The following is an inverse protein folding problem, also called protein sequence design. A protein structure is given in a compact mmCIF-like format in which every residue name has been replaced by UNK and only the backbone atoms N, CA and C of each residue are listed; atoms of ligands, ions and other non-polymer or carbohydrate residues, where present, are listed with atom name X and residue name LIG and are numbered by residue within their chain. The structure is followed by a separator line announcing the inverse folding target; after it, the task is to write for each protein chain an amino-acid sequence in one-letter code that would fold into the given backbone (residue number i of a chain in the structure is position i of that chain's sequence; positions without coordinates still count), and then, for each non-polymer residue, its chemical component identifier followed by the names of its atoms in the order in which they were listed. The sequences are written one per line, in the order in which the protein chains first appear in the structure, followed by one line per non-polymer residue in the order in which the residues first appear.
data_IF_555599216303
#
_entry.id   IF_555599216303
#
_cell.length_a   1.000
_cell.length_b   1.000
_cell.length_c   1.000
_cell.angle_alpha   90.00
_cell.angle_beta   90.00
_cell.angle_gamma   90.00
#
_symmetry.space_group_name_H-M   'P 1'
#
loop_
_entity.id
_entity.type
_entity.pdbx_description
1 polymer ?
#
# COMPACT_ATOMS: atom_id res chain seq x y z
N UNK A 1 -8.85 1.83 1.53
CA UNK A 1 -7.74 1.89 3.36
C UNK A 1 -7.61 2.86 4.40
N UNK A 2 -8.38 2.49 5.21
CA UNK A 2 -8.18 3.41 6.62
C UNK A 2 -7.12 2.09 7.24
N UNK A 3 -5.60 3.00 7.71
CA UNK A 3 -4.68 2.21 8.30
C UNK A 3 -4.15 2.97 9.39
N UNK A 4 -4.32 2.55 10.33
CA UNK A 4 -3.44 3.28 11.78
C UNK A 4 -2.34 3.36 11.27
N UNK A 5 -1.53 4.55 11.67
CA UNK A 5 -0.19 5.03 11.26
C UNK A 5 0.66 4.39 11.86
N UNK A 6 1.82 3.15 11.04
CA UNK A 6 2.44 2.41 11.33
C UNK A 6 3.76 3.35 11.21
N UNK A 7 5.29 2.26 11.95
CA UNK A 7 6.34 3.21 11.96
C UNK A 7 6.57 4.27 11.10
N UNK A 8 6.81 5.24 10.73
CA UNK A 8 7.35 6.04 9.46
C UNK A 8 7.79 5.56 8.13
N UNK A 9 9.01 4.82 8.96
CA UNK A 9 9.89 4.32 8.06
C UNK A 9 8.91 2.95 6.92
N UNK A 10 8.09 2.26 7.88
CA UNK A 10 7.02 1.35 7.24
C UNK A 10 6.26 2.36 6.08
N UNK A 11 5.75 3.16 6.75
CA UNK A 11 4.32 3.96 5.72
C UNK A 11 5.37 4.39 4.27
N UNK A 12 6.07 5.18 4.69
CA UNK A 12 6.87 5.57 3.30
C UNK A 12 7.55 4.74 2.72
N UNK A 13 7.63 3.51 2.72
CA UNK A 13 7.45 2.69 1.51
C UNK A 13 6.58 1.83 0.91
N UNK A 14 5.26 1.92 1.91
CA UNK A 14 3.95 1.69 1.32
C UNK A 14 3.27 2.49 0.65
N UNK A 15 3.68 3.92 0.40
CA UNK A 15 3.44 4.80 -0.39
C UNK A 15 3.41 4.66 -1.93
N UNK A 16 3.98 4.35 -2.43
CA UNK A 16 4.47 3.71 -4.21
C UNK A 16 3.77 1.82 -3.93
N UNK A 17 3.41 1.16 -3.01
CA UNK A 17 2.91 -0.14 -3.08
C UNK A 17 1.30 0.38 -2.92
N UNK A 18 0.86 1.39 -2.00
CA UNK A 18 -0.58 1.52 -2.43
C UNK A 18 -1.01 1.92 -3.55
N UNK A 19 -0.09 2.76 -4.36
CA UNK A 19 -0.87 3.33 -5.89
C UNK A 19 -1.11 2.13 -6.40
N UNK A 20 0.25 1.36 -6.31
CA UNK A 20 0.24 -0.21 -7.42
C UNK A 20 -0.75 -0.83 -7.07
N UNK A 21 -1.27 -1.18 -5.88
CA UNK A 21 -2.67 -2.06 -5.65
C UNK A 21 -3.32 -1.04 -5.73
N UNK A 22 -3.63 0.10 -6.73
CA UNK A 22 -4.87 0.59 -6.88
C UNK A 22 -5.87 0.81 -6.07
N UNK A 23 -5.27 1.32 -4.89
CA UNK A 23 -6.28 2.10 -4.28
C UNK A 23 -6.53 3.11 -4.23
N UNK A 24 -8.21 3.65 -4.24
CA UNK A 24 -8.65 4.52 -4.71
C UNK A 24 -8.59 5.71 -3.25
N UNK A 25 -8.56 5.02 -2.01
CA UNK A 25 -8.28 6.30 -1.09
C UNK A 25 -7.67 5.69 0.00
N UNK A 26 -6.56 6.37 0.79
CA UNK A 26 -5.88 6.24 2.16
C UNK A 26 -6.30 7.39 2.93
N UNK A 27 -7.07 6.51 4.05
CA UNK A 27 -7.06 7.33 5.27
C UNK A 27 -6.37 6.71 6.35
N UNK A 28 -5.19 7.67 6.87
CA UNK A 28 -4.07 7.25 8.39
C UNK A 28 -4.49 7.84 9.05
N UNK A 29 -4.53 7.34 10.26
CA UNK A 29 -5.34 7.24 11.82
C UNK A 29 -4.60 7.16 12.32
N UNK A 30 -4.70 8.02 13.65
CA UNK A 30 -4.20 7.15 14.61
C UNK A 30 -4.52 6.45 15.55
N UNK A 31 -4.32 5.74 16.46
CA UNK A 31 -4.44 4.44 17.26
C UNK A 31 -4.32 4.68 18.85
N UNK A 32 -4.87 3.93 19.69
CA UNK A 32 -4.24 4.50 21.05
C UNK A 32 -3.13 3.69 21.04
N UNK A 33 -2.65 2.81 20.64
CA UNK A 33 -0.64 2.29 20.27
C UNK A 33 0.01 3.02 19.31
N UNK A 34 -0.55 4.20 18.72
CA UNK A 34 0.23 4.53 17.05
C UNK A 34 0.97 5.77 19.04
N UNK A 35 2.78 5.88 18.14
CA UNK A 35 3.46 6.64 19.11
C UNK A 35 3.04 8.21 18.66
N UNK A 36 2.89 9.24 19.28
CA UNK A 36 2.44 10.71 18.93
C UNK A 36 3.41 10.91 17.79
N UNK A 37 5.07 10.59 17.84
CA UNK A 37 5.79 11.73 16.97
C UNK A 37 5.75 10.57 15.49
N UNK A 38 5.17 9.90 15.58
CA UNK A 38 4.63 9.34 14.06
C UNK A 38 4.21 10.58 13.12
N UNK A 39 3.22 11.06 13.18
CA UNK A 39 2.47 11.78 13.06
C UNK A 39 3.28 13.78 12.29
N UNK A 40 4.22 13.76 13.15
CA UNK A 40 5.70 14.41 12.98
C UNK A 40 6.34 14.39 12.12
N UNK A 41 6.34 13.26 11.29
CA UNK A 41 7.57 12.42 11.02
C UNK A 41 6.94 13.13 9.05
N UNK A 42 7.81 12.55 7.73
CA UNK A 42 8.14 13.08 6.93
C UNK A 42 7.12 11.93 5.74
N UNK A 43 6.98 10.89 6.50
CA UNK A 43 5.60 10.41 6.20
C UNK A 43 4.40 10.72 5.55
N UNK A 44 3.85 12.09 6.44
CA UNK A 44 2.39 12.56 6.58
C UNK A 44 2.68 13.04 5.76
N UNK A 45 4.25 13.87 5.27
CA UNK A 45 4.06 15.18 4.28
C UNK A 45 4.03 15.25 2.95
N UNK A 46 2.92 15.96 2.30
CA UNK A 46 2.82 15.63 0.85
C UNK A 46 3.83 15.50 0.00
N UNK A 47 4.91 16.55 0.44
CA UNK A 47 6.15 16.58 -0.43
C UNK A 47 7.26 15.70 -0.39
N UNK A 48 7.07 14.59 0.75
CA UNK A 48 7.40 13.77 0.44
C UNK A 48 6.43 12.55 -0.06
N UNK A 49 5.28 12.23 0.62
CA UNK A 49 4.61 10.95 -0.43
C UNK A 49 3.97 11.03 -1.61
N UNK A 50 3.58 12.06 -2.04
CA UNK A 50 2.90 12.55 -3.22
C UNK A 50 4.20 11.89 -4.12
N UNK A 51 5.31 12.13 -4.47
CA UNK A 51 6.76 11.68 -5.63
C UNK A 51 6.34 9.96 -5.12
N UNK A 52 6.16 9.36 -4.14
CA UNK A 52 6.02 8.38 -3.91
C UNK A 52 4.96 7.21 -4.64
N UNK A 53 3.67 8.25 -4.45
CA UNK A 53 2.71 7.49 -4.68
C UNK A 53 2.63 7.92 -6.31
N UNK A 54 3.30 8.57 -7.30
CA UNK A 54 3.29 9.12 -8.62
C UNK A 54 4.36 7.36 -9.19
N UNK A 55 5.54 7.46 -8.25
CA UNK A 55 6.27 6.49 -8.84
C UNK A 55 5.62 5.09 -8.61
N UNK A 56 4.99 4.97 -8.28
CA UNK A 56 4.25 3.38 -7.87
C UNK A 56 3.00 3.55 -8.52
N UNK A 57 2.08 4.86 -9.02
CA UNK A 57 1.20 4.69 -10.29
C UNK A 57 2.07 4.88 -11.80
N UNK A 58 3.71 5.33 -12.30
CA UNK A 58 4.45 4.81 -13.23
C UNK A 58 4.11 3.55 -13.45
N UNK A 59 5.17 2.86 -12.27
CA UNK A 59 4.88 1.64 -11.99
C UNK A 59 3.87 0.05 -12.76
N UNK A 60 2.60 0.71 -12.04
CA UNK A 60 1.68 0.26 -12.67
C UNK A 60 0.71 0.80 -14.13
N UNK A 61 1.33 1.59 -14.74
CA UNK A 61 0.58 1.94 -15.95
C UNK A 61 -0.53 2.36 -15.53
N UNK A 62 -0.61 3.18 -14.32
CA UNK A 62 -2.08 3.76 -13.71
C UNK A 62 -2.06 5.29 -13.82
N UNK A 63 -3.14 6.15 -13.61
CA UNK A 63 -3.26 7.46 -13.86
C UNK A 63 -4.10 8.05 -13.28
N UNK A 64 -4.82 7.19 -12.10
CA UNK A 64 -5.63 7.84 -10.85
C UNK A 64 -4.92 7.71 -9.78
N UNK A 65 -4.05 9.12 -9.25
CA UNK A 65 -3.69 9.31 -7.80
C UNK A 65 -4.59 9.27 -6.74
N UNK A 66 -4.03 7.91 -5.65
CA UNK A 66 -5.10 7.99 -4.63
C UNK A 66 -5.55 9.29 -3.87
N UNK A 67 -6.57 9.27 -3.12
CA UNK A 67 -7.33 10.28 -2.13
C UNK A 67 -6.75 10.04 -0.66
N UNK A 68 -5.67 11.11 -0.14
CA UNK A 68 -4.95 11.03 0.97
C UNK A 68 -5.43 11.78 1.99
N UNK A 69 -5.92 11.04 3.30
CA UNK A 69 -6.39 11.81 4.55
C UNK A 69 -5.90 11.49 5.37
N UNK A 70 -5.20 12.21 6.42
CA UNK A 70 -4.66 12.70 7.56
C UNK A 70 -5.42 12.87 8.80
N UNK A 71 -6.13 11.98 9.40
CA UNK A 71 -7.09 12.28 10.85
C UNK A 71 -6.13 11.59 11.78
N UNK A 72 -5.69 12.67 12.73
CA UNK A 72 -4.91 12.64 13.56
C UNK A 72 -6.06 11.95 15.29
N UNK A 73 -7.48 11.53 14.87
CA UNK A 73 -8.70 11.93 15.95
C UNK A 73 -9.18 10.41 15.41
N UNK A 74 -9.05 9.55 15.69
CA UNK A 74 -9.74 8.75 15.17
C UNK A 74 -11.38 8.51 15.60
N UNK A 75 -11.21 8.78 17.18
CA UNK A 75 -12.70 8.29 17.83
C UNK A 75 -13.96 9.39 16.87
N UNK A 76 -13.42 10.92 16.69
CA UNK A 76 -14.46 11.68 15.87
C UNK A 76 -14.55 11.34 14.52
N UNK A 77 -13.74 11.10 14.30
CA UNK A 77 -13.23 10.79 12.65
C UNK A 77 -14.11 9.60 12.19
N UNK A 78 -14.29 8.02 13.01
CA UNK A 78 -15.42 7.20 12.85
C UNK A 78 -16.97 7.47 13.37
N UNK A 79 -17.02 8.63 14.33
CA UNK A 79 -18.48 8.74 14.92
C UNK A 79 -18.99 9.70 13.41
N UNK A 80 -18.40 10.79 13.14
CA UNK A 80 -18.95 11.53 12.40
C UNK A 80 -18.68 11.87 11.10
N UNK A 81 -17.67 11.43 10.63
CA UNK A 81 -17.10 11.91 9.17
C UNK A 81 -17.20 10.75 8.56
N UNK A 82 -17.16 9.22 8.98
CA UNK A 82 -16.75 7.94 8.36
C UNK A 82 -17.65 7.79 7.29
N UNK A 83 -19.44 7.43 7.67
CA UNK A 83 -20.48 7.59 7.09
C UNK A 83 -20.87 8.43 5.60
N UNK A 84 -20.17 9.45 5.85
CA UNK A 84 -19.89 10.35 4.71
C UNK A 84 -18.72 10.33 3.76
N UNK A 85 -17.77 9.08 3.82
CA UNK A 85 -16.69 8.94 3.32
C UNK A 85 -17.05 7.50 2.75
N UNK A 86 -18.24 6.92 2.99
CA UNK A 86 -18.46 5.44 2.54
C UNK A 86 -19.68 5.61 1.87
N UNK A 87 -20.05 5.82 0.06
CA UNK A 87 -21.38 5.67 -0.32
C UNK A 87 -21.88 3.65 0.07
N UNK A 88 -23.53 3.96 0.26
CA UNK A 88 -23.88 2.73 -0.51
C UNK A 88 -23.19 1.55 -0.70
N UNK A 89 -23.28 0.39 -0.38
CA UNK A 89 -22.65 -0.74 -1.05
C UNK A 89 -21.20 -0.81 -1.16
N UNK A 90 -20.69 -0.03 0.10
CA UNK A 90 -19.48 -0.54 0.86
C UNK A 90 -19.20 -1.30 2.12
N UNK A 91 -18.35 -2.46 1.57
CA UNK A 91 -18.44 -3.35 3.17
C UNK A 91 -17.23 -3.08 3.91
N UNK A 92 -17.86 -2.64 5.40
CA UNK A 92 -16.64 -2.17 6.09
C UNK A 92 -16.11 -3.97 6.97
N UNK A 93 -14.73 -3.67 6.42
CA UNK A 93 -14.11 -4.78 7.27
C UNK A 93 -13.12 -4.38 7.89
N UNK A 94 -12.73 -5.09 9.47
CA UNK A 94 -11.82 -5.07 10.28
C UNK A 94 -10.90 -6.48 10.17
N UNK A 95 -9.75 -6.03 10.08
CA UNK A 95 -8.29 -6.85 10.07
C UNK A 95 -7.84 -6.81 11.51
N UNK A 96 -8.48 -7.84 12.21
CA UNK A 96 -7.30 -8.45 13.48
C UNK A 96 -7.54 -9.87 13.60
N UNK A 97 -6.28 -9.92 14.32
CA UNK A 97 -5.68 -11.56 13.98
C UNK A 97 -6.94 -12.03 15.18
N UNK A 98 -6.92 -13.31 14.68
CA UNK A 98 -7.57 -14.22 15.20
C UNK A 98 -8.20 -15.40 14.68
N UNK A 99 -7.79 -16.38 15.08
CA UNK A 99 -8.60 -18.01 14.59
C UNK A 99 -10.14 -17.97 14.28
N UNK A 100 -10.94 -17.05 15.08
CA UNK A 100 -12.61 -16.72 14.81
C UNK A 100 -13.29 -15.94 13.27
N UNK A 101 -12.50 -15.29 13.34
CA UNK A 101 -13.00 -14.33 12.05
C UNK A 101 -12.88 -15.60 10.73
N UNK A 102 -14.37 -14.55 9.95
CA UNK A 102 -14.36 -15.31 8.55
C UNK A 102 -13.00 -14.75 7.99
N UNK A 103 -12.67 -15.50 6.91
CA UNK A 103 -11.87 -14.80 5.36
C UNK A 103 -12.33 -13.79 5.14
N UNK A 104 -11.66 -13.14 4.67
CA UNK A 104 -12.01 -11.96 3.61
C UNK A 104 -12.69 -12.02 2.61
N UNK A 105 -13.14 -13.48 1.63
CA UNK A 105 -13.63 -13.49 0.57
C UNK A 105 -15.10 -14.00 1.42
N UNK A 106 -15.07 -14.69 2.12
CA UNK A 106 -16.34 -15.04 2.95
C UNK A 106 -16.90 -14.24 3.51
N UNK A 107 -16.25 -13.15 4.29
CA UNK A 107 -16.95 -12.03 4.68
C UNK A 107 -17.86 -11.59 3.57
N UNK A 108 -17.32 -11.50 2.55
CA UNK A 108 -17.64 -10.63 0.70
C UNK A 108 -18.91 -11.42 0.26
N UNK A 109 -18.59 -12.51 0.35
CA UNK A 109 -19.70 -13.91 0.19
C UNK A 109 -21.27 -13.69 1.27
N UNK A 110 -20.85 -13.89 2.23
CA UNK A 110 -21.94 -13.80 3.35
C UNK A 110 -22.84 -12.74 2.97
N UNK A 111 -22.20 -11.41 2.60
CA UNK A 111 -22.81 -9.96 2.60
C UNK A 111 -23.40 -10.05 1.05
N UNK A 112 -22.97 -10.41 0.35
CA UNK A 112 -23.90 -11.31 -0.97
C UNK A 112 -24.89 -11.77 -0.80
N UNK A 113 -25.45 -12.70 -0.17
CA UNK A 113 -26.02 -14.15 0.06
C UNK A 113 -27.20 -13.25 0.87
N UNK A 114 -27.44 -12.34 1.87
CA UNK A 114 -27.92 -11.39 2.14
C UNK A 114 -28.63 -10.66 1.05
N UNK A 115 -27.97 -10.43 0.14
CA UNK A 115 -28.75 -9.48 -1.06
C UNK A 115 -28.53 -8.17 -0.49
N UNK A 116 -26.99 -8.01 -0.26
CA UNK A 116 -26.22 -6.70 -0.35
C UNK A 116 -25.25 -6.29 -1.58
N UNK A 117 -25.84 -5.36 -2.34
CA UNK A 117 -24.61 -4.99 -3.68
C UNK A 117 -23.29 -5.00 -2.71
N UNK A 118 -22.27 -5.49 -2.85
CA UNK A 118 -21.40 -5.29 -2.59
C UNK A 118 -20.15 -4.27 -3.66
N UNK A 119 -19.73 -3.38 -3.51
CA UNK A 119 -19.53 -2.72 -4.79
C UNK A 119 -18.18 -2.03 -4.90
N UNK A 120 -17.93 -1.92 -3.13
CA UNK A 120 -16.34 -1.21 -2.89
C UNK A 120 -16.41 -2.22 -1.79
N UNK A 121 -14.84 -1.98 -1.19
CA UNK A 121 -14.51 -2.28 0.71
C UNK A 121 -13.56 -1.39 0.99
N UNK A 122 -14.07 -1.26 2.50
CA UNK A 122 -13.33 -0.30 3.29
C UNK A 122 -12.28 -1.07 4.51
N UNK A 123 -11.15 -1.09 4.29
CA UNK A 123 -10.73 -1.88 5.02
C UNK A 123 -9.80 -1.25 6.11
N UNK A 124 -9.82 -1.75 7.45
CA UNK A 124 -9.31 -1.39 8.65
C UNK A 124 -7.99 -1.82 9.11
N UNK A 125 -7.12 -1.35 9.83
CA UNK A 125 -5.67 -2.22 10.00
C UNK A 125 -5.56 -1.34 10.75
N UNK A 126 -4.96 -2.05 11.31
CA UNK A 126 -3.96 -1.42 13.24
C UNK A 126 -2.90 -1.39 12.96
N UNK A 127 -2.00 -0.56 14.04
CA UNK A 127 -0.72 -0.49 14.04
C UNK A 127 0.07 -1.79 14.72
N UNK A 128 1.54 -1.80 14.47
CA UNK A 128 2.36 -3.00 14.67
C UNK A 128 1.69 -3.50 16.59
N UNK A 129 0.85 -2.20 17.17
CA UNK A 129 0.60 -3.04 18.59
C UNK A 129 -0.82 -3.73 18.34
N UNK A 130 -1.62 -3.58 17.18
CA UNK A 130 -2.96 -3.79 17.07
C UNK A 130 -4.06 -2.45 17.51
N UNK A 131 -4.87 -3.13 17.42
CA UNK A 131 -6.62 -2.10 18.50
C UNK A 131 -6.52 -2.29 19.67
N UNK A 132 -6.92 -1.54 20.26
CA UNK A 132 -7.15 -2.07 21.99
C UNK A 132 -8.92 -2.27 21.91
N UNK A 133 -9.17 -2.91 22.44
CA UNK A 133 -10.92 -3.39 23.17
C UNK A 133 -11.57 -1.91 22.52
N UNK A 134 -11.66 -1.14 23.11
CA UNK A 134 -12.18 0.24 22.59
C UNK A 134 -12.22 0.13 21.58
N UNK A 135 -11.28 0.15 21.04
CA UNK A 135 -11.54 0.12 19.16
C UNK A 135 -11.98 -0.44 18.37
N UNK A 136 -11.81 -1.48 18.99
CA UNK A 136 -12.39 -2.78 18.24
C UNK A 136 -13.98 -2.77 18.32
N UNK A 137 -14.40 -2.06 19.42
CA UNK A 137 -15.91 -2.12 19.71
C UNK A 137 -16.57 -0.98 19.03
N UNK A 138 -15.77 0.04 19.04
CA UNK A 138 -16.15 1.17 18.32
C UNK A 138 -15.98 0.56 16.84
N UNK A 139 -15.36 0.09 16.10
CA UNK A 139 -15.48 -0.02 14.51
C UNK A 139 -16.88 -1.35 14.84
N UNK A 140 -16.96 -2.22 15.92
CA UNK A 140 -18.08 -2.93 15.95
C UNK A 140 -19.27 -2.29 15.16
N UNK A 141 -19.53 -1.07 16.77
CA UNK A 141 -20.78 -0.40 16.29
C UNK A 141 -21.03 0.17 14.86
N UNK A 142 -20.07 0.31 14.11
CA UNK A 142 -20.04 1.24 13.05
C UNK A 142 -19.77 0.40 11.44
N UNK A 143 -20.44 -0.67 11.95
CA UNK A 143 -20.62 -1.94 10.98
C UNK A 143 -19.74 -2.46 10.61
N UNK A 144 -18.15 -2.43 11.48
CA UNK A 144 -16.94 -3.30 10.76
C UNK A 144 -17.29 -4.81 10.74
N UNK A 145 -17.24 -5.37 10.33
CA UNK A 145 -17.14 -7.10 10.22
C UNK A 145 -15.55 -7.23 10.41
N UNK A 146 -15.25 -8.36 11.35
CA UNK A 146 -13.91 -8.12 11.79
C UNK A 146 -13.59 -9.88 10.27
N UNK A 147 -11.90 -9.59 9.99
CA UNK A 147 -11.69 -10.55 9.18
C UNK A 147 -10.06 -10.69 9.28
N UNK A 148 -9.89 -12.36 9.54
CA UNK A 148 -8.46 -12.68 9.46
C UNK A 148 -8.14 -13.45 8.15
N UNK A 149 -6.53 -12.74 8.53
CA UNK A 149 -5.45 -13.26 7.33
C UNK A 149 -5.06 -14.76 8.05
N UNK A 150 -5.99 -15.37 8.64
CA UNK A 150 -5.09 -16.35 9.51
C UNK A 150 -4.36 -16.84 10.83
N UNK A 151 -3.62 -17.77 11.28
CA UNK A 151 -3.06 -17.85 12.42
C UNK A 151 -1.32 -17.41 12.46
N UNK A 152 -1.08 -16.99 11.65
CA UNK A 152 0.31 -16.07 11.52
C UNK A 152 0.21 -14.89 11.94
N UNK A 153 0.74 -14.07 12.91
CA UNK A 153 1.04 -12.47 12.83
C UNK A 153 1.47 -11.98 11.83
N UNK A 154 0.81 -11.36 11.37
CA UNK A 154 1.82 -10.56 10.03
C UNK A 154 1.49 -8.69 10.69
N UNK A 155 3.27 -8.46 9.89
CA UNK A 155 3.68 -7.26 9.78
C UNK A 155 2.55 -6.00 9.49
N UNK A 156 2.45 -4.87 9.60
CA UNK A 156 1.19 -4.34 9.19
C UNK A 156 1.51 -3.82 7.66
N UNK A 157 2.59 -4.30 6.93
CA UNK A 157 2.69 -3.77 5.43
C UNK A 157 2.40 -5.16 4.88
N UNK A 158 2.52 -6.23 5.52
CA UNK A 158 2.36 -7.28 4.86
C UNK A 158 1.18 -7.81 4.73
N UNK A 159 0.54 -7.36 5.86
CA UNK A 159 -1.27 -7.76 6.32
C UNK A 159 -1.92 -6.83 5.32
N UNK A 160 -1.30 -5.47 5.28
CA UNK A 160 -2.00 -4.62 3.67
C UNK A 160 -2.17 -4.92 2.42
N UNK A 161 -0.20 -5.72 2.34
CA UNK A 161 -0.48 -5.55 1.29
C UNK A 161 -1.52 -7.04 0.96
N UNK A 162 -1.16 -8.31 1.57
CA UNK A 162 -2.46 -9.10 1.28
C UNK A 162 -3.50 -9.01 1.47
N UNK A 163 -4.54 -7.96 2.12
CA UNK A 163 -5.79 -7.73 2.32
C UNK A 163 -6.44 -6.90 1.34
N UNK A 164 -5.21 -6.40 0.46
CA UNK A 164 -5.47 -5.51 -0.83
C UNK A 164 -5.81 -6.12 -2.13
N UNK A 165 -4.83 -7.94 -1.96
CA UNK A 165 -4.31 -8.51 -3.21
C UNK A 165 -5.94 -9.40 -3.06
N UNK A 166 -6.41 -9.60 -1.71
CA UNK A 166 -7.78 -10.02 -1.48
C UNK A 166 -8.74 -9.99 -1.64
N UNK A 167 -8.90 -8.33 -1.49
CA UNK A 167 -10.16 -7.94 -1.33
C UNK A 167 -10.56 -7.32 -3.19
N UNK A 168 -9.16 -7.57 -3.86
CA UNK A 168 -9.37 -6.97 -5.23
C UNK A 168 -9.62 -8.09 -6.05
N UNK A 169 -9.29 -9.36 -5.91
CA UNK A 169 -9.65 -10.61 -5.82
C UNK A 169 -11.23 -11.02 -5.84
N UNK A 170 -12.00 -10.80 -4.33
CA UNK A 170 -12.96 -10.91 -4.27
C UNK A 170 -13.88 -9.91 -4.54
N UNK A 171 -13.63 -8.29 -4.83
CA UNK A 171 -14.39 -7.81 -5.78
C UNK A 171 -14.65 -7.99 -7.40
N UNK A 172 -13.70 -9.00 -7.94
CA UNK A 172 -13.45 -9.22 -9.48
C UNK A 172 -14.47 -10.47 -9.48
N UNK A 173 -14.29 -11.31 -8.93
CA UNK A 173 -14.97 -12.51 -8.86
C UNK A 173 -16.44 -12.48 -8.55
N UNK A 174 -17.10 -11.31 -7.90
CA UNK A 174 -18.57 -10.72 -8.60
C UNK A 174 -18.72 -10.07 -10.12
N UNK A 175 -17.64 -9.33 -10.55
CA UNK A 175 -18.09 -8.52 -11.49
C UNK A 175 -18.10 -9.43 -13.10
N UNK A 176 -17.97 -11.08 -12.72
CA UNK A 176 -17.98 -11.44 -13.99
C UNK A 176 -16.62 -11.30 -14.26
N UNK A 177 -16.12 -12.39 -15.46
CA UNK A 177 -15.16 -12.02 -16.49
C UNK A 177 -14.73 -10.89 -17.60
N UNK A 178 -16.42 -10.65 -17.56
CA UNK A 178 -16.58 -9.62 -18.52
C UNK A 178 -17.06 -8.18 -17.96
N UNK A 179 -17.07 -7.88 -16.79
CA UNK A 179 -17.56 -6.60 -15.72
C UNK A 179 -16.70 -5.38 -16.65
N UNK A 180 -17.75 -4.31 -17.04
CA UNK A 180 -17.28 -3.42 -18.08
C UNK A 180 -15.68 -2.76 -17.36
N UNK A 181 -14.90 -2.45 -18.17
CA UNK A 181 -13.85 -1.31 -17.81
C UNK A 181 -13.98 -0.39 -16.92
N UNK A 182 -12.93 0.15 -15.97
CA UNK A 182 -13.54 1.30 -15.22
C UNK A 182 -13.59 2.00 -15.95
N UNK A 183 -14.37 3.12 -15.82
CA UNK A 183 -15.19 4.08 -16.29
C UNK A 183 -13.93 5.49 -16.47
N UNK A 184 -12.43 5.42 -17.13
CA UNK A 184 -11.74 6.12 -17.45
C UNK A 184 -12.31 7.48 -17.30
N UNK A 185 -12.81 8.74 -16.32
CA UNK A 185 -13.59 9.68 -16.92
C UNK A 185 -12.36 10.79 -17.87
N UNK A 186 -12.87 10.24 -19.01
CA UNK A 186 -12.19 11.48 -19.94
C UNK A 186 -11.24 12.34 -19.82
N UNK A 187 -10.20 12.71 -19.97
CA UNK A 187 -9.42 13.93 -19.90
C UNK A 187 -9.99 14.26 -21.10
N UNK A 188 -10.91 15.36 -20.60
CA UNK A 188 -10.87 16.56 -21.77
C UNK A 188 -10.22 17.76 -21.33
N UNK A 189 -9.09 17.22 -22.72
CA UNK A 189 -8.14 18.47 -23.14
C UNK A 189 -9.01 19.27 -23.83
N UNK A 190 -9.49 20.21 -22.76
CA UNK A 190 -10.07 21.30 -23.53
C UNK A 190 -8.75 22.78 -24.06
N UNK A 191 -8.34 22.23 -24.78
CA UNK A 191 -7.09 23.37 -25.49
C UNK A 191 -8.11 24.43 -26.05
N UNK A 192 -7.99 25.58 -25.24
CA UNK A 192 -8.16 27.08 -25.96
C UNK A 192 -7.56 28.21 -25.49
N UNK A 193 -6.94 29.04 -25.28
CA UNK A 193 -6.51 30.30 -24.46
C UNK A 193 -5.25 30.74 -25.14
N UNK A 194 -5.00 30.94 -26.68
CA UNK A 194 -4.09 32.04 -26.80
C UNK A 194 -3.97 33.22 -26.20
N UNK A 195 -2.72 33.45 -25.35
CA UNK A 195 -2.96 35.33 -24.78
C UNK A 195 -1.82 35.08 -25.25
N UNK A 196 -2.27 36.49 -26.29
CA UNK A 196 -2.09 37.86 -27.20
C UNK A 196 -0.46 38.42 -26.42
N UNK A 197 0.84 38.27 -27.14
CA UNK A 197 1.43 39.03 -26.69
C UNK A 197 1.22 40.90 -27.58
N UNK A 198 1.44 41.56 -25.68
CA UNK A 198 1.14 42.97 -26.52
C UNK A 198 2.28 44.23 -26.04
N UNK A 199 3.15 44.53 -26.90
CA UNK A 199 4.23 45.67 -26.63
C UNK A 199 3.79 46.62 -26.28
N UNK A 200 4.40 47.05 -25.06
CA UNK A 200 4.92 48.42 -24.49
C UNK A 200 5.68 48.30 -22.99
N UNK A 201 6.59 49.03 -22.85
CA UNK A 201 7.24 49.96 -23.21
C UNK A 201 7.98 50.77 -22.43
N UNK A 202 9.61 50.87 -22.13
CA UNK A 202 10.09 51.57 -21.26
C UNK A 202 10.63 51.67 -19.91
N UNK A 203 11.73 50.92 -19.47
CA UNK A 203 12.91 52.05 -18.64
C UNK A 203 12.10 51.95 -17.21
N UNK A 204 13.25 51.74 -16.05
CA UNK A 204 13.81 52.36 -15.26
C UNK A 204 14.62 51.15 -14.39
N UNK A 205 16.44 51.90 -14.49
CA UNK A 205 17.13 50.96 -13.97
C UNK A 205 17.30 51.72 -12.35
N UNK A 206 17.63 50.80 -11.40
CA UNK A 206 18.17 51.09 -10.19
C UNK A 206 18.98 49.30 -9.57
N UNK A 207 20.48 49.09 -10.04
CA UNK A 207 21.59 49.41 -9.26
C UNK A 207 21.17 48.93 -7.82
N UNK A 208 21.83 47.62 -7.48
CA UNK A 208 22.72 47.05 -6.40
C UNK A 208 23.95 47.28 -6.59
N UNK A 209 24.81 46.86 -5.63
CA UNK A 209 26.37 46.60 -5.28
C UNK A 209 26.60 45.10 -5.08
N UNK A 210 27.43 44.39 -5.56
CA UNK A 210 28.94 43.62 -5.04
C UNK A 210 29.02 43.34 -3.53
N UNK A 211 29.55 42.01 -3.82
CA UNK A 211 30.91 41.71 -2.73
C UNK A 211 30.30 40.42 -2.01
N UNK A 212 30.67 39.12 -1.90
CA UNK A 212 31.80 38.00 -1.52
C UNK A 212 31.96 37.99 -0.22
N UNK A 213 32.51 36.41 -0.12
CA UNK A 213 32.78 35.10 -0.29
C UNK A 213 32.64 34.35 0.68
N UNK A 214 32.54 33.17 0.08
CA UNK A 214 32.65 31.87 1.12
C UNK A 214 32.67 30.86 0.52
N UNK A 215 33.88 29.92 -0.05
CA UNK A 215 34.07 29.28 -0.58
C UNK A 215 34.74 28.11 0.95
N UNK A 216 34.67 27.39 1.37
CA UNK A 216 34.75 25.69 1.65
C UNK A 216 33.61 24.71 2.27
N UNK A 217 33.44 23.86 1.46
CA UNK A 217 32.42 22.83 1.74
C UNK A 217 32.15 21.05 1.01
N UNK A 218 33.43 21.10 -0.42
CA UNK A 218 32.35 20.47 -1.26
C UNK A 218 33.28 19.49 -1.25
N UNK A 219 33.88 18.99 -0.23
CA UNK A 219 34.90 17.44 -0.72
C UNK A 219 34.38 16.50 0.35
N UNK A 220 33.25 16.90 1.56
CA UNK A 220 32.95 15.53 2.60
C UNK A 220 31.97 14.41 1.81
N UNK A 221 31.11 15.55 1.36
CA UNK A 221 29.93 14.45 0.33
C UNK A 221 30.15 13.95 0.09
N UNK A 222 31.42 13.98 -1.11
CA UNK A 222 31.15 13.20 -2.59
C UNK A 222 31.62 11.72 -2.03
N UNK A 223 32.50 10.86 -0.93
CA UNK A 223 33.07 10.11 -0.34
C UNK A 223 31.94 9.18 -0.01
N UNK A 224 31.28 9.40 0.55
CA UNK A 224 29.70 8.90 1.47
C UNK A 224 28.82 7.91 0.47
N UNK A 225 28.77 9.27 -0.38
CA UNK A 225 27.23 8.87 -1.17
C UNK A 225 28.20 7.70 -2.28
N UNK A 226 29.25 7.62 -2.18
CA UNK A 226 30.23 6.28 -3.40
C UNK A 226 30.26 5.55 -2.42
N UNK A 227 30.53 5.06 -1.53
CA UNK A 227 30.14 4.29 -0.49
C UNK A 227 28.89 3.40 0.07
N UNK A 228 28.13 4.40 -0.21
CA UNK A 228 26.75 4.03 -0.27
C UNK A 228 26.09 3.22 -1.28
N UNK A 229 26.46 3.84 -2.27
CA UNK A 229 26.07 3.20 -4.25
C UNK A 229 26.81 1.79 -4.17
N UNK A 230 27.81 1.94 -3.50
CA UNK A 230 28.96 0.45 -3.84
C UNK A 230 28.25 -0.50 -2.84
N UNK A 231 28.08 -0.18 -1.35
CA UNK A 231 27.23 -1.38 -0.46
C UNK A 231 25.98 -1.54 -0.89
N UNK A 232 25.10 -0.73 -1.22
CA UNK A 232 23.84 -1.25 -1.92
C UNK A 232 23.77 -1.80 -3.46
N UNK A 233 25.05 -1.51 -3.81
CA UNK A 233 25.17 -2.47 -5.49
C UNK A 233 25.90 -4.12 -4.78
N UNK A 234 26.62 -4.36 -3.97
CA UNK A 234 26.66 -5.38 -3.23
C UNK A 234 25.78 -6.40 -2.70
N UNK A 235 24.96 -5.53 -1.77
CA UNK A 235 23.73 -6.19 -1.03
C UNK A 235 22.90 -6.91 -2.61
N UNK A 236 22.25 -6.00 -3.23
CA UNK A 236 21.55 -6.39 -4.48
C UNK A 236 22.19 -7.59 -5.11
N UNK A 237 23.39 -7.20 -5.39
CA UNK A 237 23.90 -8.82 -6.11
C UNK A 237 24.00 -9.81 -5.66
N UNK A 238 23.90 -10.02 -4.01
CA UNK A 238 23.92 -11.15 -3.19
C UNK A 238 22.67 -11.52 -2.74
N UNK A 239 21.69 -11.00 -2.77
CA UNK A 239 20.18 -11.15 -3.01
C UNK A 239 20.14 -11.65 -4.71
N UNK A 240 20.34 -11.20 -5.47
CA UNK A 240 20.41 -11.61 -7.01
C UNK A 240 20.82 -13.45 -7.12
N UNK A 241 22.04 -13.54 -6.61
CA UNK A 241 22.79 -14.68 -6.51
C UNK A 241 21.69 -15.49 -5.48
N UNK A 242 21.57 -15.50 -4.41
CA UNK A 242 20.46 -16.23 -3.63
C UNK A 242 18.95 -16.62 -4.42
N UNK A 243 18.43 -15.61 -5.11
CA UNK A 243 17.17 -15.88 -5.84
C UNK A 243 17.82 -17.15 -7.38
N UNK A 244 18.94 -16.83 -7.24
CA UNK A 244 19.19 -17.82 -9.05
C UNK A 244 19.77 -19.03 -8.40
N UNK A 245 20.43 -18.70 -7.66
CA UNK A 245 20.34 -20.23 -6.78
C UNK A 245 19.23 -21.20 -6.31
N UNK A 246 18.03 -20.51 -6.01
CA UNK A 246 17.24 -21.12 -5.14
C UNK A 246 16.16 -21.50 -6.33
N UNK A 247 15.82 -20.67 -7.43
CA UNK A 247 15.72 -20.94 -8.82
C UNK A 247 15.97 -22.27 -9.36
N UNK A 248 17.37 -22.39 -9.53
CA UNK A 248 18.42 -23.58 -9.97
C UNK A 248 18.04 -24.75 -8.72
N UNK A 249 17.90 -25.05 -7.69
CA UNK A 249 17.12 -25.85 -6.75
C UNK A 249 16.06 -26.76 -7.24
N UNK A 250 14.88 -25.38 -7.56
CA UNK A 250 13.30 -26.16 -7.86
C UNK A 250 13.22 -26.37 -9.39
N UNK A 251 14.09 -26.00 -9.81
CA UNK A 251 14.22 -26.38 -11.21
C UNK A 251 15.35 -28.27 -10.94
N UNK A 252 16.28 -28.71 -10.36
CA UNK A 252 16.57 -29.98 -10.35
C UNK A 252 15.52 -30.61 -9.13
N UNK A 253 14.80 -30.28 -8.48
CA UNK A 253 13.62 -31.03 -7.73
C UNK A 253 12.50 -30.99 -8.68
N UNK A 254 11.79 -30.14 -9.77
CA UNK A 254 10.93 -30.31 -10.50
C UNK A 254 11.70 -31.16 -11.39
N UNK A 255 12.66 -31.87 -12.10
CA UNK A 255 13.56 -32.42 -13.42
C UNK A 255 13.37 -34.08 -12.39
N UNK A 256 14.05 -34.12 -10.72
CA UNK A 256 13.73 -35.40 -9.78
C UNK A 256 12.13 -35.52 -10.36
N UNK A 257 11.45 -34.84 -9.91
CA UNK A 257 9.93 -35.23 -9.86
C UNK A 257 9.03 -36.00 -10.89
N UNK A 258 10.04 -35.14 -12.18
CA UNK A 258 9.47 -35.13 -13.54
C UNK A 258 10.42 -36.89 -14.09
N UNK A 259 11.29 -37.04 -13.81
CA UNK A 259 12.10 -38.65 -13.28
C UNK A 259 11.12 -39.63 -12.25
N UNK A 260 10.38 -39.37 -11.70
CA UNK A 260 9.68 -40.11 -10.94
C UNK A 260 8.43 -40.39 -11.32
N UNK A 261 8.01 -40.08 -12.66
CA UNK A 261 6.66 -40.14 -13.05
C UNK A 261 6.39 -41.50 -13.57
N UNK A 262 7.92 -42.95 -13.26
CA UNK A 262 7.57 -44.29 -13.58
C UNK A 262 7.61 -44.92 -12.22
N UNK A 263 6.27 -44.44 -11.82
CA UNK A 263 5.04 -45.56 -10.39
C UNK A 263 5.80 -45.66 -9.32
N UNK A 264 5.65 -44.14 -8.61
CA UNK A 264 5.46 -44.63 -7.11
C UNK A 264 4.52 -43.18 -6.37
N UNK A 265 3.51 -43.91 -5.55
CA UNK A 265 2.22 -43.00 -4.97
C UNK A 265 2.99 -41.93 -4.61
N UNK A 266 2.37 -40.91 -4.92
CA UNK A 266 2.56 -39.20 -4.30
C UNK A 266 2.47 -39.09 -3.09
N UNK A 267 1.49 -39.54 -2.58
CA UNK A 267 1.12 -39.52 -1.32
C UNK A 267 2.39 -40.12 -0.32
N UNK A 268 3.18 -40.84 -0.63
CA UNK A 268 4.23 -41.40 0.25
C UNK A 268 5.46 -40.73 0.41
N UNK A 269 5.93 -39.90 -0.83
CA UNK A 269 6.92 -39.22 -0.52
C UNK A 269 6.56 -37.86 0.03
N UNK A 270 5.51 -37.16 -0.33
CA UNK A 270 4.93 -36.42 1.14
C UNK A 270 5.17 -36.04 2.38
N UNK A 271 5.05 -37.15 2.79
CA UNK A 271 5.10 -37.79 4.19
C UNK A 271 6.92 -37.68 5.06
N UNK A 272 7.47 -38.01 3.80
CA UNK A 272 8.78 -38.46 4.23
C UNK A 272 10.03 -37.10 4.36
N UNK A 273 9.66 -35.99 3.51
CA UNK A 273 10.39 -34.82 3.44
C UNK A 273 9.90 -33.76 4.43
N UNK A 274 8.70 -33.55 4.73
CA UNK A 274 7.92 -33.01 6.01
C UNK A 274 8.89 -32.86 7.40
N UNK A 275 9.39 -34.15 7.37
CA UNK A 275 10.09 -34.18 8.56
C UNK A 275 11.33 -33.94 8.88
N UNK A 276 12.43 -32.83 7.75
CA UNK A 276 13.31 -32.69 8.22
C UNK A 276 13.67 -31.00 7.47
N UNK A 277 12.24 -29.87 7.04
CA UNK A 277 11.96 -28.92 7.42
C UNK A 277 11.23 -28.08 8.49
#
# INVERSE_FOLDING_TARGET
LMIAMPRPKVMMRLWSTLAQMGVRRVTLTNACRVEKPYFASQAVDPGRYLPELQLGLEQAVCTRLPDVRIEMRLKPFVEDELDRLCPPGVLRLLCHPGPRAPRLAEAVAAAAAEGRRVEGLLLAVGPEGGWVDFELDMFRRHGFQEVTLGERVLTTDVAVVSLLALAGDALRARRGPEGPPREDGELSVTGHGETKVGKRGSRRQSQLPFAADDEDGDHAATHVESGLAANLRQENWLLRDQINSLNEEVSRLRQRLAACDGGVDASTLAARELQFL
#
